data_IF_916849884754
#
_entry.id   IF_916849884754
#
_cell.length_a   1.000
_cell.length_b   1.000
_cell.length_c   1.000
_cell.angle_alpha   90.00
_cell.angle_beta   90.00
_cell.angle_gamma   90.00
#
_symmetry.space_group_name_H-M   'P 1'
#
loop_
_entity.id
_entity.type
_entity.pdbx_description
1 polymer ?
#
# COMPACT_ATOMS: atom_id res chain seq x y z
N UNK A 1 -2.58 -49.73 -33.47
CA UNK A 1 -3.25 -48.43 -32.68
C UNK A 1 -2.09 -48.01 -32.30
N UNK A 2 -1.54 -46.89 -32.81
CA UNK A 2 -0.18 -46.20 -32.12
C UNK A 2 -0.51 -45.55 -30.90
N UNK A 3 -0.06 -45.51 -29.97
CA UNK A 3 -0.24 -44.78 -29.08
C UNK A 3 0.66 -43.29 -29.15
N UNK A 4 0.03 -41.88 -28.60
CA UNK A 4 1.03 -40.97 -29.04
C UNK A 4 1.78 -40.68 -27.97
N UNK A 5 3.14 -40.58 -27.92
CA UNK A 5 4.08 -40.41 -26.91
C UNK A 5 3.45 -38.87 -26.45
N UNK A 6 3.51 -38.62 -25.23
CA UNK A 6 3.58 -37.82 -24.57
C UNK A 6 4.72 -37.03 -24.17
N UNK A 7 5.40 -36.34 -25.37
CA UNK A 7 6.40 -35.31 -24.97
C UNK A 7 6.71 -34.63 -24.17
N UNK A 8 7.18 -35.12 -23.25
CA UNK A 8 7.53 -34.21 -21.67
C UNK A 8 8.79 -33.50 -22.14
N UNK A 9 8.68 -31.91 -22.40
CA UNK A 9 9.55 -31.07 -22.31
C UNK A 9 10.80 -31.53 -21.85
N UNK A 10 11.81 -31.14 -22.16
CA UNK A 10 12.75 -31.55 -21.33
C UNK A 10 12.62 -30.35 -19.94
N UNK A 11 13.71 -30.55 -18.79
CA UNK A 11 13.96 -30.06 -17.71
C UNK A 11 13.90 -28.90 -17.58
N UNK A 12 14.88 -27.94 -18.31
CA UNK A 12 14.81 -26.77 -18.49
C UNK A 12 13.97 -26.16 -19.37
N UNK A 13 13.06 -26.88 -20.39
CA UNK A 13 11.74 -25.64 -20.48
C UNK A 13 10.72 -25.99 -19.56
N UNK A 14 10.95 -27.05 -18.94
CA UNK A 14 9.19 -27.37 -17.80
C UNK A 14 10.23 -25.96 -16.84
N UNK A 15 11.61 -25.65 -16.72
CA UNK A 15 11.57 -24.79 -15.65
C UNK A 15 11.46 -22.91 -16.26
N UNK A 16 11.59 -22.72 -17.48
CA UNK A 16 11.68 -21.67 -17.98
C UNK A 16 9.78 -21.75 -17.92
N UNK A 17 9.18 -22.59 -18.32
CA UNK A 17 7.43 -22.23 -18.18
C UNK A 17 7.03 -22.33 -17.12
N UNK A 18 7.64 -22.84 -15.92
CA UNK A 18 7.50 -22.81 -14.60
C UNK A 18 7.47 -21.20 -14.32
N UNK A 19 8.86 -20.36 -14.50
CA UNK A 19 9.28 -19.39 -14.15
C UNK A 19 8.00 -18.25 -15.03
N UNK A 20 8.11 -18.59 -16.22
CA UNK A 20 7.25 -17.79 -16.93
C UNK A 20 5.44 -17.79 -16.31
N UNK A 21 5.17 -18.62 -15.99
CA UNK A 21 3.91 -18.93 -15.41
C UNK A 21 3.58 -17.98 -13.81
N UNK A 22 4.93 -18.54 -12.88
CA UNK A 22 5.11 -17.72 -11.68
C UNK A 22 4.73 -16.35 -12.21
N UNK A 23 5.58 -15.76 -12.92
CA UNK A 23 6.02 -14.30 -13.50
C UNK A 23 4.33 -14.06 -13.86
N UNK A 24 3.76 -14.48 -14.92
CA UNK A 24 2.21 -14.24 -15.34
C UNK A 24 1.06 -14.32 -14.04
N UNK A 25 0.88 -15.04 -12.90
CA UNK A 25 0.82 -15.17 -11.59
C UNK A 25 0.68 -14.22 -11.05
N UNK A 26 2.09 -13.63 -10.55
CA UNK A 26 2.49 -12.80 -10.17
C UNK A 26 2.07 -11.03 -10.43
N UNK A 27 2.23 -11.17 -11.55
CA UNK A 27 1.55 -9.73 -12.39
C UNK A 27 -0.05 -9.37 -12.75
N UNK A 28 -0.64 -10.78 -12.65
CA UNK A 28 -2.46 -11.08 -12.59
C UNK A 28 -2.65 -10.75 -10.63
N UNK A 29 -1.69 -11.10 -9.78
CA UNK A 29 -2.18 -11.19 -8.28
C UNK A 29 -2.22 -9.47 -8.01
N UNK A 30 -1.29 -9.17 -8.27
CA UNK A 30 -0.96 -7.51 -8.60
C UNK A 30 -2.06 -6.36 -9.19
N UNK A 31 -2.48 -6.94 -10.26
CA UNK A 31 -3.59 -6.34 -10.89
C UNK A 31 -4.78 -6.40 -10.38
N UNK A 32 -4.95 -7.61 -9.55
CA UNK A 32 -6.14 -7.89 -8.95
C UNK A 32 -6.17 -7.19 -7.35
N UNK A 33 -4.88 -7.04 -6.63
CA UNK A 33 -4.86 -6.20 -5.40
C UNK A 33 -4.75 -4.79 -6.03
N UNK A 34 -4.44 -3.57 -6.73
CA UNK A 34 -4.59 -2.43 -7.42
C UNK A 34 -6.15 -2.72 -8.17
N UNK A 35 -6.55 -3.83 -8.80
CA UNK A 35 -8.16 -3.51 -8.56
C UNK A 35 -8.74 -3.28 -7.41
N UNK A 36 -8.74 -4.07 -6.24
CA UNK A 36 -9.12 -4.05 -4.58
C UNK A 36 -8.86 -2.38 -4.59
N UNK A 37 -7.94 -2.23 -4.56
CA UNK A 37 -7.59 -0.53 -4.22
C UNK A 37 -8.18 0.40 -4.71
N UNK A 38 -8.08 0.41 -6.09
CA UNK A 38 -9.15 1.25 -6.95
C UNK A 38 -9.88 2.26 -6.93
N UNK A 39 -11.11 1.92 -6.13
CA UNK A 39 -12.20 2.46 -5.80
C UNK A 39 -11.90 3.58 -4.63
N UNK A 40 -10.79 2.85 -3.36
CA UNK A 40 -10.38 3.51 -2.36
C UNK A 40 -9.34 4.70 -2.96
N UNK A 41 -8.53 4.50 -4.07
CA UNK A 41 -7.71 5.81 -4.72
C UNK A 41 -8.38 6.48 -5.34
N UNK A 42 -9.24 6.08 -6.09
CA UNK A 42 -9.91 7.13 -7.00
C UNK A 42 -10.38 7.92 -6.32
N UNK A 43 -11.33 7.81 -5.02
CA UNK A 43 -11.69 8.27 -3.58
C UNK A 43 -10.66 9.22 -2.65
N UNK A 44 -9.68 8.90 -2.72
CA UNK A 44 -8.33 9.76 -2.31
C UNK A 44 -7.91 10.77 -3.25
N UNK A 45 -7.95 10.76 -4.34
CA UNK A 45 -7.68 11.74 -5.36
C UNK A 45 -9.16 12.34 -5.56
N UNK A 46 -10.31 11.79 -5.36
CA UNK A 46 -11.45 12.69 -6.12
C UNK A 46 -11.25 13.37 -4.80
N UNK A 47 -11.39 13.40 -3.67
CA UNK A 47 -11.76 13.89 -2.34
C UNK A 47 -10.81 15.56 -2.46
N UNK A 48 -9.58 15.78 -2.48
CA UNK A 48 -8.93 16.74 -2.76
C UNK A 48 -8.89 17.57 -3.89
N UNK A 49 -9.72 16.90 -5.26
CA UNK A 49 -10.03 17.45 -6.14
C UNK A 49 -11.38 18.14 -6.01
N UNK A 50 -11.92 17.38 -5.47
CA UNK A 50 -13.48 18.52 -5.27
C UNK A 50 -13.36 19.56 -4.37
N UNK A 51 -12.25 19.58 -3.09
CA UNK A 51 -11.74 21.10 -2.64
C UNK A 51 -11.42 21.80 -3.53
N UNK A 52 -10.45 21.62 -3.83
CA UNK A 52 -9.95 22.66 -5.02
C UNK A 52 -11.02 22.80 -6.14
N UNK A 53 -11.30 22.45 -6.61
CA UNK A 53 -12.60 22.56 -7.34
C UNK A 53 -13.46 23.91 -6.53
N UNK A 54 -14.22 23.72 -5.51
CA UNK A 54 -14.67 24.51 -4.44
C UNK A 54 -13.86 25.68 -3.85
N UNK A 55 -12.78 25.29 -4.18
CA UNK A 55 -11.86 26.42 -3.42
C UNK A 55 -11.63 27.54 -4.40
N UNK A 56 -11.39 27.12 -5.50
CA UNK A 56 -11.31 28.15 -6.84
C UNK A 56 -12.85 28.63 -7.05
N UNK A 57 -13.71 28.29 -7.12
CA UNK A 57 -15.02 28.96 -7.26
C UNK A 57 -15.37 30.07 -6.09
N UNK A 58 -14.48 29.41 -4.91
CA UNK A 58 -14.65 31.10 -3.60
C UNK A 58 -13.79 31.80 -4.18
N UNK A 59 -12.35 31.71 -4.93
CA UNK A 59 -11.40 32.54 -5.29
C UNK A 59 -12.16 33.27 -5.90
N UNK A 60 -12.42 32.73 -7.18
CA UNK A 60 -13.15 33.74 -7.80
C UNK A 60 -13.91 34.79 -7.70
N UNK A 61 -15.00 34.26 -7.15
CA UNK A 61 -16.10 35.34 -6.29
C UNK A 61 -15.67 36.45 -5.70
N UNK A 62 -14.45 36.22 -4.84
CA UNK A 62 -13.36 36.74 -3.71
C UNK A 62 -12.96 37.87 -4.29
N UNK A 63 -12.41 37.14 -5.94
CA UNK A 63 -11.71 38.16 -6.45
C UNK A 63 -12.73 39.32 -6.98
N UNK A 64 -13.32 38.73 -7.33
CA UNK A 64 -14.38 39.46 -8.36
C UNK A 64 -14.83 40.63 -7.65
N UNK A 65 -15.45 40.73 -5.75
CA UNK A 65 -15.62 40.76 -5.16
C UNK A 65 -14.61 42.03 -4.11
N UNK A 66 -13.41 42.08 -4.35
CA UNK A 66 -12.29 42.74 -4.42
C UNK A 66 -12.28 43.37 -5.03
N UNK A 67 -12.17 43.34 -6.55
CA UNK A 67 -11.90 44.19 -7.61
C UNK A 67 -13.21 45.24 -7.51
N UNK A 68 -14.52 44.75 -7.52
CA UNK A 68 -15.81 45.91 -7.21
C UNK A 68 -15.21 46.77 -5.52
N UNK A 69 -14.72 46.47 -4.89
CA UNK A 69 -14.14 47.40 -3.89
C UNK A 69 -13.15 48.13 -4.05
N UNK A 70 -12.31 47.56 -4.90
CA UNK A 70 -10.88 48.72 -5.55
C UNK A 70 -11.42 49.66 -6.61
N UNK A 71 -12.30 49.53 -7.22
CA UNK A 71 -13.02 50.53 -8.45
C UNK A 71 -14.06 51.13 -7.65
N UNK A 72 -14.66 50.69 -6.87
CA UNK A 72 -15.59 51.89 -5.64
C UNK A 72 -14.80 52.60 -4.92
N UNK A 73 -13.44 52.61 -4.58
CA UNK A 73 -12.82 53.17 -3.40
C UNK A 73 -12.14 54.31 -4.51
N UNK A 74 -11.27 53.71 -5.39
CA UNK A 74 -10.85 54.69 -6.83
C UNK A 74 -12.14 56.17 -7.23
N UNK A 75 -13.23 55.29 -7.21
CA UNK A 75 -14.28 56.14 -8.29
C UNK A 75 -14.24 57.21 -6.52
N UNK A 76 -14.11 56.84 -5.51
CA UNK A 76 -15.12 57.96 -4.62
C UNK A 76 -13.47 58.64 -4.33
N UNK A 77 -12.53 58.70 -4.21
CA UNK A 77 -11.80 58.63 -3.22
C UNK A 77 -11.51 58.32 -2.02
N UNK A 78 -12.12 57.04 -1.67
CA UNK A 78 -12.33 56.68 0.11
C UNK A 78 -11.04 55.68 -0.09
N UNK A 79 -10.80 55.58 1.14
CA UNK A 79 -9.63 54.37 1.63
C UNK A 79 -10.31 53.07 1.41
N UNK A 80 -9.60 51.84 0.71
CA UNK A 80 -9.96 50.75 0.55
C UNK A 80 -10.72 50.39 2.47
N UNK A 81 -11.82 49.75 2.45
CA UNK A 81 -12.52 49.30 3.65
C UNK A 81 -11.90 47.99 4.20
N UNK A 82 -11.74 47.69 5.15
CA UNK A 82 -10.95 46.59 5.96
C UNK A 82 -11.52 45.10 5.65
N UNK A 83 -12.69 45.08 5.01
CA UNK A 83 -13.38 43.82 4.66
C UNK A 83 -12.03 43.51 2.93
N UNK A 84 -11.32 44.26 1.98
CA UNK A 84 -10.30 44.12 1.32
C UNK A 84 -9.67 43.24 1.84
N UNK A 85 -8.64 43.52 2.90
CA UNK A 85 -7.73 42.98 3.52
C UNK A 85 -8.10 41.14 4.16
N UNK A 86 -9.49 41.48 4.63
CA UNK A 86 -10.02 39.78 4.70
C UNK A 86 -10.16 38.94 3.95
N UNK A 87 -10.66 39.75 2.69
CA UNK A 87 -10.64 38.22 1.27
C UNK A 87 -8.90 38.31 0.95
N UNK A 88 -7.89 39.21 1.04
CA UNK A 88 -6.60 38.62 0.81
C UNK A 88 -6.63 37.89 1.99
N UNK A 89 -6.71 37.53 3.20
CA UNK A 89 -6.10 37.01 3.97
C UNK A 89 -6.92 35.42 3.24
N UNK A 90 -8.11 35.33 3.48
CA UNK A 90 -9.10 34.55 3.11
C UNK A 90 -8.07 33.89 1.92
N UNK A 91 -8.15 34.41 0.86
CA UNK A 91 -7.30 34.10 -0.72
C UNK A 91 -6.52 33.31 -0.44
N UNK A 92 -5.34 34.07 0.53
CA UNK A 92 -4.01 33.05 0.60
C UNK A 92 -4.25 31.72 1.77
N UNK A 93 -5.23 31.47 2.41
CA UNK A 93 -5.79 30.56 3.17
C UNK A 93 -6.04 29.57 2.16
N UNK A 94 -7.11 30.19 1.50
CA UNK A 94 -7.93 28.84 0.34
C UNK A 94 -6.60 28.46 -0.57
N UNK A 95 -5.62 29.39 -0.73
CA UNK A 95 -4.46 28.98 -1.86
C UNK A 95 -3.19 27.75 -0.86
N UNK A 96 -2.96 27.95 0.20
CA UNK A 96 -2.68 26.89 0.80
C UNK A 96 -3.07 25.46 1.28
N UNK A 97 -4.70 25.95 1.58
CA UNK A 97 -5.36 24.06 1.40
C UNK A 97 -5.31 23.70 0.47
N UNK A 98 -5.08 24.61 -1.00
CA UNK A 98 -5.22 23.77 -2.36
C UNK A 98 -3.66 23.45 -2.67
N UNK A 99 -2.76 24.09 -2.19
CA UNK A 99 -1.25 23.55 -2.18
C UNK A 99 -1.33 21.99 -1.81
N UNK A 100 -1.81 21.85 -0.13
CA UNK A 100 -1.91 20.66 0.63
C UNK A 100 -2.78 19.65 -0.22
N UNK A 101 -3.58 19.95 -0.87
CA UNK A 101 -4.91 19.45 -1.60
C UNK A 101 -3.82 18.24 -2.79
N UNK A 102 -3.09 19.24 -3.49
CA UNK A 102 -2.07 18.75 -4.64
C UNK A 102 -1.33 17.94 -3.95
N UNK A 103 0.14 18.39 -2.90
CA UNK A 103 0.90 17.85 -2.33
C UNK A 103 0.02 15.98 -1.71
N UNK A 104 -1.24 16.11 -1.91
CA UNK A 104 -1.63 14.60 -1.42
C UNK A 104 -1.98 13.67 -2.68
N UNK A 105 -2.51 14.60 -3.44
CA UNK A 105 -2.47 14.03 -4.72
C UNK A 105 -1.13 13.55 -5.16
N UNK A 106 -0.49 14.26 -5.30
CA UNK A 106 0.92 13.69 -5.73
C UNK A 106 1.45 12.82 -4.99
N UNK A 107 1.58 12.63 -3.76
CA UNK A 107 1.42 11.02 -3.42
C UNK A 107 0.82 10.21 -2.98
N UNK A 108 -0.30 10.34 -3.74
CA UNK A 108 -0.91 8.94 -4.04
C UNK A 108 -0.50 8.50 -5.41
N UNK A 109 -0.25 9.26 -6.01
CA UNK A 109 0.33 8.80 -7.39
C UNK A 109 1.68 8.39 -7.54
N UNK A 110 2.61 9.18 -6.98
CA UNK A 110 3.59 8.61 -6.27
C UNK A 110 4.28 7.29 -5.64
N UNK A 111 3.33 7.24 -5.21
CA UNK A 111 2.67 5.73 -4.26
C UNK A 111 2.43 4.71 -5.14
N UNK A 112 1.31 4.83 -6.29
CA UNK A 112 0.91 4.42 -7.11
C UNK A 112 1.98 3.72 -8.37
N UNK A 113 3.00 4.99 -8.48
CA UNK A 113 3.84 4.63 -9.37
C UNK A 113 5.13 3.57 -9.10
N UNK A 114 5.64 4.16 -7.78
CA UNK A 114 6.63 2.88 -6.83
C UNK A 114 6.27 1.64 -7.37
N UNK A 115 4.56 1.49 -6.72
CA UNK A 115 4.09 0.28 -6.63
C UNK A 115 3.76 -0.22 -8.23
N UNK A 116 3.75 0.32 -9.16
CA UNK A 116 3.13 0.17 -10.77
C UNK A 116 5.10 -0.19 -11.46
N UNK A 117 6.07 0.23 -10.68
CA UNK A 117 7.63 -0.14 -11.24
C UNK A 117 8.15 -1.25 -10.82
N UNK A 118 7.43 -1.89 -10.15
CA UNK A 118 7.72 -3.22 -9.52
C UNK A 118 8.15 -4.51 -10.45
N UNK A 119 8.59 -4.21 -11.78
CA UNK A 119 9.07 -4.95 -12.83
C UNK A 119 10.52 -5.09 -12.50
N UNK A 120 11.85 -4.19 -11.40
CA UNK A 120 12.28 -4.36 -11.32
C UNK A 120 12.78 -5.26 -10.18
N UNK A 121 13.07 -6.97 -11.32
CA UNK A 121 13.62 -8.30 -10.52
C UNK A 121 15.45 -7.26 -9.85
N UNK A 122 15.69 -6.41 -9.64
CA UNK A 122 16.80 -6.26 -9.18
C UNK A 122 17.16 -6.38 -7.76
N UNK A 123 17.59 -7.48 -7.08
CA UNK A 123 18.34 -7.35 -6.10
C UNK A 123 18.95 -5.87 -5.46
N UNK A 124 18.51 -5.16 -4.01
CA UNK A 124 18.96 -3.46 -4.02
C UNK A 124 19.20 -3.37 -2.63
N UNK A 125 20.52 -2.94 -1.98
CA UNK A 125 19.76 -2.43 -0.67
C UNK A 125 18.98 -1.40 -0.44
N UNK A 126 18.21 -1.61 0.93
CA UNK A 126 17.11 -0.47 0.57
C UNK A 126 17.06 -0.31 2.60
N UNK A 127 16.43 1.20 2.69
CA UNK A 127 15.99 0.68 4.18
C UNK A 127 14.65 -0.15 3.96
N UNK A 128 13.71 -0.68 4.90
CA UNK A 128 13.31 -1.68 4.72
C UNK A 128 11.88 -0.47 5.23
N UNK A 129 11.90 0.16 6.09
CA UNK A 129 10.95 0.93 6.48
C UNK A 129 10.67 1.59 5.49
N UNK A 130 11.08 2.65 4.22
CA UNK A 130 10.85 2.56 3.08
C UNK A 130 9.40 2.22 2.60
N UNK A 131 9.83 0.80 2.64
CA UNK A 131 8.78 0.17 1.93
C UNK A 131 7.66 0.09 2.76
N UNK A 132 7.65 -0.04 3.91
CA UNK A 132 6.67 -0.53 5.26
C UNK A 132 6.08 1.12 5.06
N UNK A 133 6.32 1.96 5.09
CA UNK A 133 6.05 3.42 5.09
C UNK A 133 5.08 3.68 3.43
N UNK A 134 5.75 3.24 2.40
CA UNK A 134 4.80 3.19 1.02
C UNK A 134 3.79 2.59 0.99
N UNK A 135 4.01 1.16 1.89
CA UNK A 135 2.86 0.36 1.89
C UNK A 135 1.65 0.87 2.88
N UNK A 136 1.96 1.49 4.11
CA UNK A 136 0.82 2.05 4.73
C UNK A 136 0.70 3.32 3.99
N UNK A 137 0.91 4.22 3.64
CA UNK A 137 0.46 5.43 2.58
C UNK A 137 -0.42 4.83 1.47
N UNK A 138 -0.28 3.75 0.71
CA UNK A 138 -0.95 3.46 -0.22
C UNK A 138 -2.40 2.50 -0.25
N UNK A 139 -2.13 2.06 1.69
CA UNK A 139 -3.47 1.45 2.23
C UNK A 139 -4.45 2.34 2.84
N UNK A 140 -3.68 3.54 2.82
CA UNK A 140 -4.51 5.05 3.21
C UNK A 140 -6.09 4.83 2.92
N UNK A 141 -6.66 4.17 1.73
CA UNK A 141 -7.97 4.28 1.05
C UNK A 141 -8.58 3.01 1.73
N UNK A 142 -8.04 1.93 2.05
CA UNK A 142 -8.89 0.87 2.99
C UNK A 142 -8.67 1.19 4.28
N UNK A 143 -7.97 1.85 5.01
CA UNK A 143 -8.29 2.32 6.46
C UNK A 143 -9.38 3.26 7.15
N UNK A 144 -9.90 4.24 5.89
CA UNK A 144 -11.40 4.85 5.57
C UNK A 144 -11.32 5.62 7.33
N UNK A 145 -10.73 6.11 7.68
CA UNK A 145 -10.30 6.74 8.84
C UNK A 145 -11.30 6.01 10.37
N UNK A 146 -11.19 4.84 9.74
CA UNK A 146 -12.18 3.37 11.14
C UNK A 146 -10.68 3.03 11.24
N UNK A 147 -9.49 2.81 11.07
CA UNK A 147 -8.21 1.94 11.46
C UNK A 147 -7.33 2.76 11.57
N UNK A 148 -6.78 3.19 12.86
CA UNK A 148 -5.30 3.87 13.49
C UNK A 148 -4.46 2.83 13.13
N UNK A 149 -3.47 3.64 12.57
CA UNK A 149 -1.84 2.76 12.25
C UNK A 149 -0.85 3.45 13.06
N UNK A 150 -0.42 2.37 13.76
CA UNK A 150 0.48 2.91 14.85
C UNK A 150 2.11 1.89 14.46
N UNK A 151 3.07 2.71 14.57
CA UNK A 151 4.50 2.18 14.07
C UNK A 151 5.48 2.21 14.90
N UNK A 152 6.03 1.27 15.32
CA UNK A 152 6.76 1.13 15.92
C UNK A 152 8.51 0.63 15.45
N UNK A 153 9.23 1.31 15.15
CA UNK A 153 10.28 0.89 14.34
C UNK A 153 11.75 0.96 15.23
N UNK A 154 12.47 -0.14 15.03
CA UNK A 154 13.81 -0.07 15.55
C UNK A 154 15.16 0.46 14.64
N UNK A 155 15.83 0.86 15.09
CA UNK A 155 17.02 1.19 13.96
C UNK A 155 17.96 -0.25 13.59
N UNK A 156 17.59 -0.25 12.27
CA UNK A 156 17.59 -1.41 11.31
C UNK A 156 19.00 -0.82 10.44
N UNK A 157 20.05 -1.89 9.75
CA UNK A 157 20.82 -1.36 8.68
C UNK A 157 19.64 -1.67 7.28
N UNK A 158 20.61 -1.02 6.32
CA UNK A 158 19.55 -1.42 4.66
C UNK A 158 20.04 -2.83 4.71
N UNK A 159 18.90 -3.34 3.80
CA UNK A 159 18.64 -5.22 3.64
C UNK A 159 18.88 -5.06 1.87
N UNK A 160 19.44 -6.35 1.71
CA UNK A 160 19.33 -6.75 0.22
C UNK A 160 18.04 -7.65 -0.14
N UNK A 161 17.48 -6.74 -0.77
CA UNK A 161 15.71 -7.46 -1.17
C UNK A 161 15.88 -7.27 -2.74
N UNK A 162 14.50 -7.83 -2.89
CA UNK A 162 13.59 -6.87 -4.22
C UNK A 162 12.60 -6.29 -3.84
N UNK A 163 12.60 -5.10 -3.80
CA UNK A 163 11.60 -4.12 -3.38
C UNK A 163 10.62 -3.80 -3.52
N UNK A 164 10.09 -4.30 -4.74
CA UNK A 164 9.08 -4.94 -5.25
C UNK A 164 8.19 -6.01 -5.42
N UNK A 165 8.39 -6.85 -4.81
CA UNK A 165 8.16 -8.13 -3.89
C UNK A 165 7.59 -7.86 -2.36
N UNK A 166 8.51 -7.47 -1.96
CA UNK A 166 8.30 -6.83 -0.89
C UNK A 166 7.42 -6.25 -0.06
N UNK A 167 7.28 -4.80 -1.20
CA UNK A 167 6.18 -4.08 -1.07
C UNK A 167 4.70 -5.05 -1.46
N UNK A 168 4.55 -5.47 -2.48
CA UNK A 168 3.69 -6.43 -2.87
C UNK A 168 3.09 -7.29 -1.18
N UNK A 169 4.27 -7.99 -0.90
CA UNK A 169 3.89 -8.92 0.33
C UNK A 169 3.35 -8.09 1.77
N UNK A 170 3.73 -7.23 1.73
CA UNK A 170 3.70 -5.98 2.92
C UNK A 170 2.35 -5.85 2.52
N UNK A 171 1.80 -5.29 1.44
CA UNK A 171 0.62 -4.74 0.83
C UNK A 171 -0.29 -5.66 0.99
N UNK A 172 0.03 -6.64 1.02
CA UNK A 172 -1.62 -8.05 0.97
C UNK A 172 -1.57 -8.60 2.63
N UNK A 173 -0.40 -8.10 3.52
CA UNK A 173 -0.48 -8.22 4.98
C UNK A 173 -0.89 -7.54 5.67
N UNK A 174 -0.92 -6.22 5.44
CA UNK A 174 -1.60 -4.82 5.44
C UNK A 174 -3.03 -4.51 5.12
N UNK A 175 -3.57 -5.15 4.09
CA UNK A 175 -4.86 -4.83 3.52
C UNK A 175 -5.54 -6.10 4.16
N UNK A 176 -5.12 -7.30 4.52
CA UNK A 176 -5.50 -8.13 5.28
C UNK A 176 -5.70 -7.71 6.89
N UNK A 177 -5.15 -7.46 7.44
CA UNK A 177 -5.36 -6.70 8.48
C UNK A 177 -6.56 -5.44 8.64
N UNK A 178 -6.27 -4.88 7.62
CA UNK A 178 -7.59 -3.93 7.86
C UNK A 178 -8.77 -4.75 7.27
N UNK A 179 -9.02 -5.46 6.89
CA UNK A 179 -10.40 -5.92 6.29
C UNK A 179 -11.21 -7.02 7.42
N UNK A 180 -9.63 -7.25 8.45
CA UNK A 180 -10.24 -8.27 9.41
C UNK A 180 -11.03 -7.14 10.92
N UNK A 181 -10.51 -6.16 10.53
CA UNK A 181 -11.65 -4.63 11.15
C UNK A 181 -12.82 -4.77 10.40
N UNK A 182 -13.89 -4.22 11.34
CA UNK A 182 -15.14 -4.59 11.08
C UNK A 182 -15.43 -3.30 11.28
N UNK A 183 -15.18 -2.68 12.30
CA UNK A 183 -15.94 -1.04 12.95
C UNK A 183 -14.23 0.03 12.96
N UNK A 184 -14.07 -0.02 14.52
CA UNK A 184 -13.09 0.61 14.50
C UNK A 184 -11.67 -0.24 14.81
N UNK A 185 -10.47 0.04 14.73
CA UNK A 185 -9.26 -0.56 15.44
C UNK A 185 -8.02 -0.18 15.05
N UNK A 186 -7.30 -0.93 15.18
CA UNK A 186 -5.79 -0.42 14.87
C UNK A 186 -5.14 -1.60 14.17
N UNK A 187 -4.09 -1.05 13.34
CA UNK A 187 -3.02 -2.01 12.76
C UNK A 187 -1.84 -1.14 13.54
N UNK A 188 -0.41 -2.04 13.93
CA UNK A 188 0.57 -1.70 14.48
C UNK A 188 1.37 -2.30 13.95
N UNK A 189 2.62 -1.77 13.42
CA UNK A 189 3.50 -2.29 12.74
C UNK A 189 4.87 -1.75 13.93
N UNK A 190 5.67 -3.51 13.76
CA UNK A 190 6.70 -3.16 14.72
C UNK A 190 7.74 -4.08 13.90
N UNK A 191 8.90 -3.09 13.76
CA UNK A 191 9.93 -3.86 13.09
C UNK A 191 11.35 -4.14 14.57
N UNK A 192 12.19 -5.04 14.47
CA UNK A 192 13.26 -5.62 15.61
C UNK A 192 14.15 -6.37 14.39
N UNK A 193 15.53 -6.29 14.97
CA UNK A 193 16.99 -6.91 14.73
C UNK A 193 16.96 -8.02 15.69
N UNK A 194 17.27 -9.11 14.77
CA UNK A 194 17.20 -10.58 15.88
C UNK A 194 18.70 -10.84 14.63
N UNK A 195 19.95 -10.56 15.33
CA UNK A 195 20.97 -11.15 14.55
C UNK A 195 21.31 -10.70 13.72
N UNK A 196 21.21 -11.49 12.29
CA UNK A 196 21.44 -11.27 11.01
C UNK A 196 20.35 -11.29 9.89
N UNK A 197 19.00 -10.78 10.83
CA UNK A 197 18.05 -10.69 10.48
C UNK A 197 17.38 -10.11 11.10
N UNK A 198 16.12 -9.11 10.43
CA UNK A 198 14.94 -8.49 10.71
C UNK A 198 13.45 -8.99 10.80
N UNK A 199 12.96 -8.35 11.93
CA UNK A 199 11.77 -9.08 12.05
C UNK A 199 11.19 -7.88 11.70
N UNK A 200 9.71 -8.19 10.84
CA UNK A 200 8.76 -7.38 11.31
C UNK A 200 7.31 -8.08 11.28
N UNK A 201 6.46 -7.38 12.66
CA UNK A 201 5.31 -7.80 13.00
C UNK A 201 4.30 -6.85 12.66
N UNK A 202 3.23 -7.03 11.59
CA UNK A 202 1.77 -6.30 11.02
C UNK A 202 1.29 -7.07 12.14
N UNK A 203 0.39 -6.17 12.72
CA UNK A 203 -0.77 -6.94 14.12
C UNK A 203 -2.09 -6.08 13.97
N UNK A 204 -3.09 -6.61 13.87
CA UNK A 204 -4.45 -5.88 13.61
C UNK A 204 -5.34 -6.70 15.17
N UNK A 205 -6.71 -5.41 15.29
CA UNK A 205 -7.35 -5.96 16.04
C UNK A 205 -8.59 -6.27 16.12
N UNK A 206 -8.60 -6.72 14.64
CA UNK A 206 -9.57 -7.56 14.03
C UNK A 206 -9.95 -8.88 14.59
N UNK A 207 -11.15 -9.44 13.68
CA UNK A 207 -11.76 -11.02 14.11
C UNK A 207 -10.95 -11.62 14.63
N UNK A 208 -9.82 -11.77 14.40
CA UNK A 208 -8.93 -13.03 14.92
C UNK A 208 -9.52 -14.38 13.45
N UNK A 209 -7.98 -15.63 13.43
CA UNK A 209 -8.53 -16.39 12.68
C UNK A 209 -9.30 -17.85 13.15
N UNK A 210 -10.31 -18.40 13.14
CA UNK A 210 -10.94 -19.73 13.44
C UNK A 210 -10.10 -21.15 13.17
N UNK A 211 -9.94 -21.42 14.44
CA UNK A 211 -9.42 -22.62 14.31
C UNK A 211 -8.83 -23.39 13.23
N UNK A 212 -10.33 -23.72 12.90
CA UNK A 212 -10.51 -24.20 11.54
C UNK A 212 -10.26 -24.60 9.94
N UNK A 213 -9.35 -22.79 9.92
CA UNK A 213 -8.75 -22.64 9.05
C UNK A 213 -7.43 -22.15 9.26
N UNK A 214 -6.53 -21.82 10.39
CA UNK A 214 -4.96 -22.15 10.63
C UNK A 214 -4.71 -22.89 9.51
N UNK A 215 -4.72 -23.91 9.48
CA UNK A 215 -3.46 -24.53 8.53
C UNK A 215 -3.76 -24.54 7.09
N UNK A 216 -4.60 -23.62 6.48
CA UNK A 216 -5.34 -23.47 4.85
C UNK A 216 -4.76 -22.35 5.26
N UNK A 217 -4.70 -21.37 5.77
CA UNK A 217 -4.11 -19.85 5.34
C UNK A 217 -3.39 -19.39 4.25
N UNK A 218 -2.68 -20.65 4.08
CA UNK A 218 -1.13 -19.89 3.01
C UNK A 218 -1.14 -21.21 1.86
N UNK A 219 -2.49 -22.05 1.59
CA UNK A 219 -2.79 -22.43 0.76
C UNK A 219 -3.54 -22.12 -0.42
N UNK A 220 -3.10 -22.25 -2.03
CA UNK A 220 -3.31 -21.54 -3.09
C UNK A 220 -4.97 -21.90 -3.17
N UNK A 221 -5.46 -20.45 -3.85
CA UNK A 221 -6.84 -20.81 -3.79
C UNK A 221 -7.93 -20.60 -2.45
N UNK A 222 -7.49 -20.65 -1.63
CA UNK A 222 -8.31 -20.74 0.19
C UNK A 222 -8.58 -19.11 0.38
N UNK A 223 -9.62 -19.05 0.66
CA UNK A 223 -10.78 -17.76 1.37
C UNK A 223 -11.47 -18.12 1.99
N UNK A 224 -11.80 -16.75 2.92
CA UNK A 224 -12.93 -16.99 3.99
C UNK A 224 -13.70 -15.96 3.45
N UNK A 225 -13.88 -15.44 2.51
CA UNK A 225 -14.25 -14.20 1.99
C UNK A 225 -15.18 -14.60 0.89
N UNK A 226 -16.15 -13.47 0.55
CA UNK A 226 -16.82 -14.40 -0.11
C UNK A 226 -17.23 -13.75 -1.51
N UNK A 227 -17.98 -15.36 -2.60
CA UNK A 227 -16.92 -15.03 -3.93
C UNK A 227 -16.85 -14.02 -4.48
N UNK A 228 -15.57 -13.85 -5.42
CA UNK A 228 -14.76 -12.02 -6.23
C UNK A 228 -14.18 -11.29 -5.26
N UNK A 229 -14.60 -11.61 -3.63
CA UNK A 229 -13.76 -10.45 -3.16
C UNK A 229 -12.65 -11.12 -2.47
N UNK A 230 -12.33 -12.48 -2.44
CA UNK A 230 -10.99 -13.06 -1.81
C UNK A 230 -10.37 -13.47 -3.37
N UNK A 231 -8.97 -13.58 -3.99
CA UNK A 231 -8.55 -14.75 -4.83
C UNK A 231 -7.80 -15.65 -4.24
N UNK A 232 -8.14 -15.69 -2.69
CA UNK A 232 -7.19 -16.71 -2.23
C UNK A 232 -5.53 -17.35 -2.44
N UNK A 233 -5.21 -16.06 -3.26
CA UNK A 233 -3.87 -16.07 -3.67
C UNK A 233 -2.80 -15.32 -2.63
N UNK A 234 -3.48 -14.56 -2.12
CA UNK A 234 -2.70 -13.45 -1.68
C UNK A 234 -1.52 -13.75 -0.46
N UNK A 235 -1.63 -14.79 0.65
CA UNK A 235 -0.81 -15.28 1.86
C UNK A 235 -0.21 -16.18 1.18
N UNK A 236 -0.48 -17.09 0.42
CA UNK A 236 0.29 -17.77 -0.77
C UNK A 236 1.39 -17.63 -1.11
N UNK A 237 1.16 -16.12 -1.93
CA UNK A 237 1.92 -15.46 -2.51
C UNK A 237 2.97 -14.98 -1.78
N UNK A 238 2.39 -14.28 -0.46
CA UNK A 238 3.34 -13.61 0.37
C UNK A 238 4.26 -14.44 1.35
N UNK A 239 4.33 -15.61 1.09
CA UNK A 239 4.83 -16.39 1.65
C UNK A 239 6.24 -17.25 0.78
N UNK A 240 5.61 -17.37 -0.77
CA UNK A 240 6.49 -17.82 -1.48
C UNK A 240 7.84 -16.44 -2.06
N UNK A 241 7.39 -15.56 -1.64
CA UNK A 241 8.62 -14.04 -1.63
C UNK A 241 8.85 -14.18 -0.74
N UNK A 242 8.36 -14.30 0.72
CA UNK A 242 9.10 -14.50 2.12
C UNK A 242 10.19 -15.35 2.17
N UNK A 243 9.73 -16.67 1.74
CA UNK A 243 10.21 -17.84 2.20
C UNK A 243 11.24 -18.37 1.15
N UNK A 244 10.76 -18.36 -0.12
CA UNK A 244 11.13 -19.21 -1.47
C UNK A 244 12.27 -17.90 -2.00
N UNK A 245 11.60 -16.39 -2.01
CA UNK A 245 12.96 -15.65 -2.83
C UNK A 245 13.78 -14.80 -1.56
N UNK A 246 13.06 -14.53 -0.73
CA UNK A 246 14.33 -13.63 0.56
C UNK A 246 14.90 -14.85 1.38
N UNK A 247 14.54 -16.12 1.30
CA UNK A 247 15.62 -16.88 1.94
C UNK A 247 14.73 -16.67 3.75
N UNK A 248 13.54 -15.81 3.92
CA UNK A 248 12.94 -15.86 5.27
C UNK A 248 12.19 -16.89 5.66
N UNK A 249 10.81 -16.16 6.49
CA UNK A 249 9.97 -17.04 7.34
C UNK A 249 8.82 -16.35 7.56
N UNK A 250 7.50 -16.78 7.13
CA UNK A 250 6.33 -15.83 7.62
C UNK A 250 5.74 -17.33 8.81
N UNK A 251 5.00 -16.30 9.56
CA UNK A 251 4.25 -16.74 10.18
C UNK A 251 3.06 -16.39 11.35
N UNK A 252 2.19 -16.58 11.78
CA UNK A 252 1.26 -16.11 12.27
C UNK A 252 0.95 -16.35 13.81
N UNK A 253 0.42 -15.74 14.82
CA UNK A 253 -0.19 -15.67 15.99
C UNK A 253 -1.96 -14.97 15.80
N UNK A 254 -2.89 -15.97 16.32
CA UNK A 254 -4.03 -15.33 16.65
C UNK A 254 -4.40 -15.60 17.85
N UNK A 255 -5.80 -14.76 18.26
CA UNK A 255 -6.89 -15.13 18.99
C UNK A 255 -7.93 -14.61 18.49
N UNK A 256 -9.16 -15.28 18.68
CA UNK A 256 -10.25 -15.58 17.92
C UNK A 256 -10.87 -13.85 19.00
N UNK A 257 -11.92 -13.18 17.97
CA UNK A 257 -12.15 -11.72 18.86
C UNK A 257 -10.80 -10.74 19.20
N UNK A 258 -10.00 -11.38 19.41
CA UNK A 258 -8.80 -10.00 19.09
C UNK A 258 -7.89 -9.72 18.35
N UNK A 259 -7.89 -10.00 17.29
CA UNK A 259 -6.80 -9.73 16.49
C UNK A 259 -6.10 -11.01 15.81
N UNK A 260 -5.47 -10.66 15.03
CA UNK A 260 -3.84 -11.26 14.35
C UNK A 260 -2.74 -10.82 14.49
N UNK A 261 -1.44 -11.33 14.36
CA UNK A 261 -0.26 -10.44 14.30
C UNK A 261 0.53 -11.46 13.01
N UNK A 262 0.81 -11.04 11.73
CA UNK A 262 1.25 -11.94 10.84
C UNK A 262 3.01 -11.07 11.02
N UNK A 263 3.51 -12.05 11.71
CA UNK A 263 5.28 -11.93 11.73
C UNK A 263 5.96 -12.03 10.06
N UNK A 264 7.14 -11.46 9.86
CA UNK A 264 7.91 -11.86 8.80
C UNK A 264 9.51 -11.54 8.70
N UNK A 265 10.21 -12.51 9.02
CA UNK A 265 11.42 -12.52 8.92
C UNK A 265 12.39 -12.69 7.98
N UNK A 266 13.40 -11.85 7.48
CA UNK A 266 14.20 -11.64 6.26
C UNK A 266 15.38 -11.36 6.40
N UNK A 267 16.72 -12.07 6.31
CA UNK A 267 17.82 -12.12 6.23
C UNK A 267 18.22 -10.84 5.47
N UNK A 268 19.49 -9.71 6.34
CA UNK A 268 20.08 -8.86 5.87
C UNK A 268 20.53 -8.59 4.57
N UNK A 269 21.57 -9.79 4.45
CA UNK A 269 21.95 -10.03 3.57
C UNK A 269 21.55 -11.59 2.50
N UNK A 270 20.84 -11.31 1.45
CA UNK A 270 20.65 -12.31 0.60
C UNK A 270 21.79 -13.52 0.09
N UNK A 271 21.75 -15.12 0.40
CA UNK A 271 22.18 -16.34 0.16
C UNK A 271 22.41 -15.60 -1.87
N UNK A 272 24.11 -15.43 -1.96
CA UNK A 272 24.36 -15.77 -3.13
C UNK A 272 23.76 -17.38 -3.98
N UNK A 273 23.22 -17.00 -4.89
CA UNK A 273 22.82 -18.46 -5.89
C UNK A 273 23.75 -19.41 -6.21
N UNK A 274 25.36 -19.10 -5.55
CA UNK A 274 26.27 -20.17 -6.00
C UNK A 274 26.58 -21.13 -4.89
N UNK A 275 25.75 -21.16 -3.76
CA UNK A 275 25.98 -21.76 -2.60
C UNK A 275 24.78 -23.29 -2.70
N UNK A 276 23.97 -23.33 -3.45
CA UNK A 276 22.79 -24.17 -3.60
C UNK A 276 23.16 -25.49 -4.46
N UNK A 277 24.60 -25.46 -4.92
CA UNK A 277 24.92 -26.66 -5.86
C UNK A 277 26.08 -27.80 -5.29
#
# INVERSE_FOLDING_TARGET
>A
MSNPAVQTGSPEEMREELELTTRKLAEAHKMASLGRLSAGIVHEINTPIGSILSNNETIRRSLETLRKLINTSQTENKPLPDKALLILETLANLTDIDKLACERIYAVIRSLKTFARVNESDLRKVDIHDILLNTLKLSGCVFRRRITVVTNFAELPEIECYPGLLNQAFLNLVVNAAQAIQEEGTVTVTTSLDGDQIEIAIADTGSGIPIEVRPKIFSAGFTTKPMGEGTGLGLTLTREIIEDTHGGKIWFETELGKGTTFFVRIPIHQRSSQEQA
#
